data_IF_606580707304
#
_entry.id   IF_606580707304
#
_cell.length_a   1.000
_cell.length_b   1.000
_cell.length_c   1.000
_cell.angle_alpha   90.00
_cell.angle_beta   90.00
_cell.angle_gamma   90.00
#
_symmetry.space_group_name_H-M   'P 1'
#
loop_
_entity.id
_entity.type
_entity.pdbx_description
1 polymer ?
#
# COMPACT_ATOMS: atom_id res chain seq x y z
N UNK A 1 6.46 -22.57 1.04
CA UNK A 1 6.95 -21.55 2.14
C UNK A 1 5.75 -20.48 2.39
N UNK A 2 4.47 -21.12 1.89
CA UNK A 2 3.39 -19.85 2.21
C UNK A 2 2.52 -20.76 2.94
N UNK A 3 2.86 -21.87 3.18
CA UNK A 3 1.68 -22.92 4.53
C UNK A 3 1.00 -21.81 5.59
N UNK A 4 2.12 -21.52 5.90
CA UNK A 4 2.42 -20.98 7.51
C UNK A 4 1.33 -19.68 7.61
N UNK A 5 1.34 -18.64 6.28
CA UNK A 5 1.03 -17.65 6.33
C UNK A 5 -0.61 -17.15 6.38
N UNK A 6 -1.27 -18.42 6.03
CA UNK A 6 -2.56 -18.59 5.58
C UNK A 6 -3.35 -18.71 6.69
N UNK A 7 -2.85 -19.11 7.48
CA UNK A 7 -3.71 -19.57 9.15
C UNK A 7 -4.13 -18.67 9.93
N UNK A 8 -2.65 -17.47 10.02
CA UNK A 8 -3.10 -16.32 11.24
C UNK A 8 -2.90 -15.04 10.48
N UNK A 9 -4.02 -14.39 10.50
CA UNK A 9 -4.29 -13.24 9.84
C UNK A 9 -3.61 -11.88 11.34
N UNK A 10 -2.52 -11.02 10.46
CA UNK A 10 -2.33 -10.40 11.90
C UNK A 10 -3.62 -9.82 12.65
N UNK A 11 -2.73 -9.64 13.86
CA UNK A 11 -3.94 -8.89 14.98
C UNK A 11 -4.31 -7.72 13.91
N UNK A 12 -3.65 -6.70 13.46
CA UNK A 12 -4.50 -5.85 12.80
C UNK A 12 -5.77 -5.75 11.73
N UNK A 13 -5.73 -7.11 11.37
CA UNK A 13 -7.05 -7.65 10.58
C UNK A 13 -8.10 -7.70 11.31
N UNK A 14 -7.36 -8.59 12.93
CA UNK A 14 -8.65 -8.90 13.51
C UNK A 14 -9.03 -8.22 14.72
N UNK A 15 -8.36 -6.73 14.57
CA UNK A 15 -9.15 -5.86 14.85
C UNK A 15 -9.78 -4.48 14.40
N UNK A 16 -9.78 -4.97 12.81
CA UNK A 16 -10.37 -4.55 11.71
C UNK A 16 -11.34 -4.86 11.40
N UNK A 17 -11.66 -6.06 12.28
CA UNK A 17 -13.36 -6.80 12.26
C UNK A 17 -14.58 -5.62 12.35
N UNK A 18 -14.65 -5.68 11.14
CA UNK A 18 -16.29 -6.17 11.33
C UNK A 18 -16.44 -7.54 11.40
N UNK A 19 -17.01 -7.89 12.64
CA UNK A 19 -17.25 -9.55 13.18
C UNK A 19 -18.10 -9.92 12.15
N UNK A 20 -18.19 -9.56 10.60
CA UNK A 20 -18.67 -9.47 9.76
C UNK A 20 -18.47 -10.20 8.63
N UNK A 21 -17.05 -10.12 8.57
CA UNK A 21 -16.28 -11.60 7.65
C UNK A 21 -16.39 -12.68 8.20
N UNK A 22 -17.77 -13.23 7.82
CA UNK A 22 -17.34 -14.64 7.94
C UNK A 22 -16.51 -15.67 7.46
N UNK A 23 -15.94 -16.26 7.61
CA UNK A 23 -14.17 -17.26 8.00
C UNK A 23 -13.96 -17.46 6.10
N UNK A 24 -14.93 -17.29 5.60
CA UNK A 24 -15.07 -17.69 4.18
C UNK A 24 -14.82 -16.96 3.03
N UNK A 25 -15.10 -15.35 3.50
CA UNK A 25 -14.97 -13.83 2.87
C UNK A 25 -13.04 -13.57 2.46
N UNK A 26 -12.17 -13.90 4.14
CA UNK A 26 -10.93 -13.79 3.57
C UNK A 26 -9.68 -15.04 3.97
N UNK A 27 -10.82 -16.04 2.68
CA UNK A 27 -9.46 -16.67 2.04
C UNK A 27 -8.35 -16.33 1.48
N UNK A 28 -7.55 -15.32 2.33
CA UNK A 28 -6.62 -14.84 2.05
C UNK A 28 -5.70 -15.44 1.08
N UNK A 29 -5.72 -16.81 0.91
CA UNK A 29 -4.71 -17.38 0.04
C UNK A 29 -4.60 -17.16 -1.25
N UNK A 30 -5.73 -16.10 -1.83
CA UNK A 30 -5.67 -16.42 -3.45
C UNK A 30 -5.71 -15.32 -3.83
N UNK A 31 -6.68 -14.38 -3.63
CA UNK A 31 -6.26 -12.97 -4.12
C UNK A 31 -6.76 -12.03 -3.43
N UNK A 32 -6.53 -10.84 -3.31
CA UNK A 32 -7.21 -9.66 -2.87
C UNK A 32 -6.99 -8.26 -3.82
N UNK A 33 -7.84 -7.21 -3.63
CA UNK A 33 -7.89 -6.08 -4.35
C UNK A 33 -6.93 -5.04 -3.69
N UNK A 34 -6.11 -4.29 -4.28
CA UNK A 34 -5.81 -3.24 -3.70
C UNK A 34 -5.84 -1.94 -4.43
N UNK A 35 -5.37 -1.05 -4.25
CA UNK A 35 -5.32 0.35 -5.28
C UNK A 35 -4.15 0.98 -4.47
N UNK A 36 -3.34 1.16 -6.04
CA UNK A 36 -1.99 1.71 -5.75
C UNK A 36 -1.40 2.61 -5.24
N UNK A 37 -2.29 4.14 -5.93
CA UNK A 37 -2.88 5.75 -5.27
C UNK A 37 -3.05 5.46 -3.90
N UNK A 38 -4.15 4.56 -3.17
CA UNK A 38 -4.40 4.53 -1.66
C UNK A 38 -3.58 4.10 -1.15
N UNK A 39 -2.37 2.74 -1.78
CA UNK A 39 -1.04 2.42 -0.66
C UNK A 39 -0.14 3.55 -0.59
N UNK A 40 -0.27 3.89 -1.72
CA UNK A 40 1.06 5.21 -1.93
C UNK A 40 0.51 6.46 -0.31
N UNK A 41 -0.85 6.54 -0.78
CA UNK A 41 -1.32 7.79 -0.02
C UNK A 41 -1.16 7.06 1.92
N UNK A 42 -1.16 6.08 2.01
CA UNK A 42 -1.36 5.69 3.32
C UNK A 42 -0.19 5.25 3.44
N UNK A 43 0.72 4.88 2.90
CA UNK A 43 2.23 5.01 3.49
C UNK A 43 2.97 5.69 3.55
N UNK A 44 2.72 7.43 2.76
CA UNK A 44 2.76 8.56 3.29
C UNK A 44 2.63 9.15 3.98
N UNK A 45 1.48 9.18 4.36
CA UNK A 45 0.73 9.90 5.11
C UNK A 45 -0.44 10.96 4.30
N UNK A 46 0.30 11.16 3.47
CA UNK A 46 -0.58 12.43 2.69
C UNK A 46 -0.72 11.82 0.72
N UNK A 47 -1.63 12.73 0.27
CA UNK A 47 -1.68 12.62 -0.97
C UNK A 47 -0.28 12.99 -1.95
N UNK A 48 -0.10 11.59 -2.22
CA UNK A 48 1.11 12.06 -3.33
C UNK A 48 0.99 12.94 -4.76
N UNK A 49 2.02 13.59 -5.30
CA UNK A 49 2.03 14.60 -6.30
C UNK A 49 1.86 13.41 -7.72
N UNK A 50 1.15 14.16 -8.89
CA UNK A 50 0.76 13.52 -9.82
C UNK A 50 1.62 12.60 -10.22
N UNK A 51 1.35 11.26 -10.58
CA UNK A 51 2.18 10.46 -10.79
C UNK A 51 3.01 9.84 -11.86
N UNK A 52 2.70 10.74 -13.18
CA UNK A 52 3.67 11.25 -14.26
C UNK A 52 4.21 12.27 -13.75
N UNK A 53 4.61 13.06 -13.02
CA UNK A 53 5.46 14.25 -12.18
C UNK A 53 6.78 13.64 -11.83
N UNK A 54 8.16 14.28 -12.00
CA UNK A 54 9.43 13.83 -11.38
C UNK A 54 9.12 13.69 -9.65
N UNK A 55 8.45 14.84 -9.66
CA UNK A 55 8.56 15.04 -8.08
C UNK A 55 7.24 13.19 -7.69
N UNK A 56 5.92 13.48 -8.06
CA UNK A 56 5.52 12.39 -8.05
C UNK A 56 5.86 11.05 -7.57
N UNK A 57 7.09 10.59 -8.87
CA UNK A 57 7.37 9.15 -8.76
C UNK A 57 8.66 9.36 -7.93
N UNK A 58 9.29 10.54 -7.42
CA UNK A 58 10.26 10.02 -6.23
C UNK A 58 9.93 10.11 -4.79
N UNK A 59 8.21 10.63 -4.93
CA UNK A 59 7.62 10.41 -3.57
C UNK A 59 7.35 8.70 -3.30
N UNK A 60 6.33 7.87 -4.49
CA UNK A 60 6.63 6.95 -4.49
C UNK A 60 7.62 5.94 -4.23
N UNK A 61 8.79 6.45 -5.11
CA UNK A 61 10.20 5.34 -4.78
C UNK A 61 10.28 5.67 -3.47
N UNK A 62 10.55 6.62 -3.22
CA UNK A 62 10.75 7.13 -1.02
C UNK A 62 9.93 6.30 -0.05
N UNK A 63 8.71 6.06 -0.75
CA UNK A 63 7.66 5.10 0.08
C UNK A 63 8.30 4.12 0.43
N UNK A 64 8.37 3.02 -1.19
CA UNK A 64 8.61 1.93 -1.59
C UNK A 64 9.91 1.72 -0.59
N UNK A 65 10.96 2.32 -0.73
CA UNK A 65 12.10 2.12 -0.32
C UNK A 65 12.55 1.99 1.19
N UNK A 66 11.48 3.12 1.83
CA UNK A 66 11.31 3.48 3.38
C UNK A 66 10.60 1.52 3.89
N UNK A 67 10.02 1.07 3.44
CA UNK A 67 9.69 -0.43 3.25
C UNK A 67 10.40 -1.21 3.16
N UNK A 68 11.54 -0.88 2.87
CA UNK A 68 12.69 -2.52 2.63
C UNK A 68 12.65 -2.75 1.14
N UNK A 69 11.70 -1.97 -0.08
CA UNK A 69 11.37 -2.51 -1.68
C UNK A 69 12.90 -1.83 -2.48
N UNK A 70 13.24 -2.54 -2.33
CA UNK A 70 14.40 -2.02 -3.23
C UNK A 70 14.83 -3.20 -3.99
N UNK A 71 15.45 -2.42 -5.96
CA UNK A 71 15.95 -3.21 -6.92
C UNK A 71 17.05 -3.94 -6.48
N UNK A 72 17.73 -5.09 -6.85
CA UNK A 72 18.67 -5.96 -7.17
C UNK A 72 19.95 -4.82 -7.56
N UNK A 73 19.57 -3.69 -8.34
CA UNK A 73 20.76 -2.61 -9.12
C UNK A 73 20.47 -1.59 -7.97
N UNK A 74 19.90 -1.61 -6.49
CA UNK A 74 19.61 -0.39 -5.45
C UNK A 74 18.93 0.34 -5.86
N UNK A 75 18.35 0.42 -7.06
CA UNK A 75 17.07 2.03 -7.32
C UNK A 75 16.24 1.47 -7.85
N UNK A 76 14.88 1.92 -7.72
CA UNK A 76 13.58 1.92 -8.36
C UNK A 76 13.62 3.18 -9.77
N UNK A 77 14.53 3.66 -9.79
CA UNK A 77 14.03 4.73 -10.91
C UNK A 77 13.78 4.24 -12.06
N UNK A 78 14.51 3.06 -12.32
CA UNK A 78 14.13 2.69 -13.49
C UNK A 78 12.83 1.84 -13.57
N UNK A 79 12.21 1.65 -13.02
CA UNK A 79 11.25 1.08 -13.07
C UNK A 79 9.93 2.14 -13.64
N UNK A 80 8.97 1.49 -14.62
CA UNK A 80 7.87 2.17 -14.93
C UNK A 80 7.09 2.67 -13.79
N UNK A 81 6.01 3.40 -14.43
CA UNK A 81 4.77 3.36 -12.95
C UNK A 81 3.81 2.63 -12.76
N UNK A 82 4.11 1.10 -14.05
CA UNK A 82 3.09 0.20 -13.94
C UNK A 82 3.89 -1.06 -12.65
N UNK A 83 5.16 -0.79 -13.03
CA UNK A 83 6.07 -1.80 -12.08
C UNK A 83 6.02 -1.03 -10.16
N UNK A 84 6.03 0.05 -10.33
CA UNK A 84 6.10 0.98 -9.04
C UNK A 84 4.38 0.53 -8.37
N UNK A 85 4.05 0.85 -9.24
CA UNK A 85 2.22 0.07 -8.70
C UNK A 85 1.94 -1.85 -8.39
N UNK A 86 3.16 -2.12 -9.19
CA UNK A 86 2.80 -3.39 -8.94
C UNK A 86 3.48 -4.08 -7.72
N UNK A 87 4.65 -2.87 -7.42
CA UNK A 87 5.29 -3.08 -6.23
C UNK A 87 4.45 -2.93 -4.82
N UNK A 88 3.73 -1.85 -5.10
CA UNK A 88 3.28 -1.37 -4.05
C UNK A 88 1.89 -2.47 -3.77
N UNK A 89 1.18 -2.97 -5.02
CA UNK A 89 0.35 -4.06 -4.71
C UNK A 89 0.54 -5.33 -3.95
N UNK A 90 2.06 -5.61 -3.91
CA UNK A 90 2.51 -7.09 -3.35
C UNK A 90 2.74 -6.47 -2.10
N UNK A 91 2.95 -5.59 -1.65
CA UNK A 91 3.75 -4.96 -0.49
C UNK A 91 2.38 -5.04 0.43
N UNK A 92 1.25 -4.21 -0.35
CA UNK A 92 0.24 -4.20 0.23
C UNK A 92 -0.48 -5.79 1.06
N UNK A 93 -0.14 -6.69 -0.16
CA UNK A 93 -0.64 -7.99 0.67
C UNK A 93 0.38 -8.58 1.28
N UNK A 94 1.38 -7.86 1.22
CA UNK A 94 3.05 -8.72 2.33
C UNK A 94 2.24 -7.94 3.59
N UNK A 95 2.23 -6.59 3.22
CA UNK A 95 1.43 -6.54 4.94
C UNK A 95 0.23 -6.92 5.32
N UNK A 96 -0.55 -7.21 4.65
CA UNK A 96 -2.06 -7.76 5.45
C UNK A 96 -1.83 -9.50 5.83
N UNK A 97 -0.96 -10.27 5.27
CA UNK A 97 -0.59 -11.36 5.62
C UNK A 97 0.59 -11.47 7.08
N UNK A 98 1.56 -10.50 6.95
CA UNK A 98 2.76 -10.95 7.56
C UNK A 98 2.83 -9.40 9.24
N UNK A 99 2.03 -8.45 8.61
CA UNK A 99 2.28 -7.20 9.54
C UNK A 99 0.97 -6.23 9.57
N UNK A 100 1.60 -4.89 9.57
CA UNK A 100 0.47 -4.34 9.79
C UNK A 100 -0.56 -3.00 8.73
N UNK A 101 -1.12 -4.48 8.27
CA UNK A 101 -2.23 -5.06 6.53
C UNK A 101 -3.65 -4.42 7.59
N UNK A 102 -4.52 -3.61 6.87
CA UNK A 102 -5.58 -3.56 6.75
C UNK A 102 -6.63 -4.04 5.61
N UNK A 103 -7.93 -4.09 6.00
CA UNK A 103 -9.11 -3.55 4.67
C UNK A 103 -9.98 -2.59 4.87
N UNK A 104 -10.93 -2.29 3.99
CA UNK A 104 -11.75 -1.22 3.60
C UNK A 104 -12.40 -1.57 2.54
N UNK A 105 -13.91 -1.10 3.22
CA UNK A 105 -15.01 -1.68 2.37
C UNK A 105 -16.09 -2.28 2.26
N UNK A 106 -16.88 -2.82 2.28
CA UNK A 106 -17.89 -4.22 2.50
C UNK A 106 -17.57 -5.24 2.15
N UNK A 107 -17.77 -6.47 2.46
CA UNK A 107 -17.43 -7.67 2.51
C UNK A 107 -18.11 -8.26 1.13
N UNK A 108 -19.58 -7.32 1.27
CA UNK A 108 -20.95 -7.61 0.16
C UNK A 108 -20.50 -7.29 -1.46
N UNK A 109 -19.80 -6.09 -0.97
CA UNK A 109 -19.31 -5.41 -2.46
C UNK A 109 -18.52 -5.59 -2.77
N UNK A 110 -17.10 -5.73 -1.92
CA UNK A 110 -15.60 -5.40 -2.35
C UNK A 110 -14.87 -5.02 -0.78
N UNK A 111 -13.78 -5.19 -0.88
CA UNK A 111 -12.88 -4.67 0.06
C UNK A 111 -11.43 -4.46 -0.55
N UNK A 112 -10.82 -3.29 0.10
CA UNK A 112 -9.72 -2.64 -0.43
C UNK A 112 -8.48 -2.74 0.84
N UNK A 113 -7.42 -3.60 0.59
CA UNK A 113 -6.16 -3.76 1.21
C UNK A 113 -5.25 -2.91 1.12
N UNK A 114 -4.91 -2.06 2.55
CA UNK A 114 -4.24 -1.09 2.16
C UNK A 114 -2.75 -1.32 3.46
N UNK A 115 -1.67 -1.33 3.30
CA UNK A 115 -0.68 -1.88 4.07
C UNK A 115 -0.06 -0.75 5.37
N UNK A 116 -1.15 -0.82 6.09
CA UNK A 116 -1.06 -0.03 7.22
C UNK A 116 -1.60 0.05 8.54
N UNK A 117 -1.60 0.05 9.34
CA UNK A 117 -2.24 -0.27 11.10
C UNK A 117 -3.80 0.29 11.09
N UNK A 118 -3.76 1.36 10.99
CA UNK A 118 -4.60 2.65 11.26
C UNK A 118 -4.74 3.69 9.79
N UNK A 119 -6.05 3.90 9.45
CA UNK A 119 -6.12 5.24 7.88
C UNK A 119 -6.55 6.35 9.10
N UNK A 120 -5.67 7.20 8.63
CA UNK A 120 -5.67 9.09 9.16
C UNK A 120 -7.18 9.39 8.27
N UNK A 121 -7.59 10.46 9.40
CA UNK A 121 -9.02 10.97 9.33
C UNK A 121 -9.00 11.89 7.69
N UNK A 122 -8.33 11.80 7.20
CA UNK A 122 -7.91 12.85 6.40
C UNK A 122 -6.73 13.00 5.35
N UNK A 123 -6.47 12.44 4.36
CA UNK A 123 -5.23 12.72 3.59
C UNK A 123 -5.11 13.88 2.45
N UNK A 124 -4.18 14.63 2.95
CA UNK A 124 -4.11 16.18 2.58
C UNK A 124 -3.13 16.22 1.15
N UNK A 125 -3.30 16.92 0.46
CA UNK A 125 -2.17 17.55 -0.59
C UNK A 125 -1.29 18.26 -0.22
N UNK A 126 0.09 18.19 0.21
CA UNK A 126 0.73 18.84 0.34
C UNK A 126 1.14 19.92 -1.25
N UNK A 127 1.77 20.97 -0.96
CA UNK A 127 1.90 22.21 -1.60
C UNK A 127 3.26 21.34 -2.25
N UNK A 128 3.45 21.54 -3.22
CA UNK A 128 4.96 21.41 -4.00
C UNK A 128 6.12 22.03 -4.33
N UNK A 129 7.35 21.54 -3.84
CA UNK A 129 8.51 22.57 -3.49
C UNK A 129 8.22 23.97 -4.77
N UNK A 130 8.85 24.68 -3.80
CA UNK A 130 8.93 25.87 -4.80
C UNK A 130 9.76 25.57 -6.46
N UNK A 131 9.44 25.56 -7.47
CA UNK A 131 10.75 25.46 -8.72
C UNK A 131 11.81 26.39 -8.20
N UNK A 132 12.69 25.59 -7.55
CA UNK A 132 14.25 26.18 -7.68
C UNK A 132 14.37 27.14 -8.73
N UNK A 133 14.68 28.49 -8.61
CA UNK A 133 14.84 29.38 -9.77
C UNK A 133 16.20 28.78 -10.44
N UNK A 134 16.20 27.97 -12.00
CA UNK A 134 17.39 27.93 -13.02
C UNK A 134 17.97 29.07 -12.76
N UNK A 135 19.00 28.87 -12.07
CA UNK A 135 20.31 29.64 -12.20
C UNK A 135 21.14 29.97 -13.61
#
# INVERSE_FOLDING_TARGET
MFEGCALELPLSTRRCRSSRFGEGALRLGRLCETYPDAVFCSLLGHRPSPKRTPWGLQQRIAALRLKGIVDADGGLWHRTLDELDACAAAYAAYALAAGPGLWVGDPREGVIVLPVRALLPRYEKLPQPARLPLA
#
